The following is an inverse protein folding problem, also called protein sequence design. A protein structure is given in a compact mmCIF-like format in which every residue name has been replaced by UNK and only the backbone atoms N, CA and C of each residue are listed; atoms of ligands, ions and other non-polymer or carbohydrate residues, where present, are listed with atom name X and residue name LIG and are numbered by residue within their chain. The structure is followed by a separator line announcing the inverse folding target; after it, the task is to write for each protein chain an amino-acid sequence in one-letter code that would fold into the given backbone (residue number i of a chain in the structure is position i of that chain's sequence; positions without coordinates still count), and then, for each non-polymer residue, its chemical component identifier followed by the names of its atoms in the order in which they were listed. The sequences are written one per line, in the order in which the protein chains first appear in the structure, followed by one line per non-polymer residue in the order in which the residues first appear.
data_IF_278403138778
#
_entry.id   IF_278403138778
#
_cell.length_a   1.000
_cell.length_b   1.000
_cell.length_c   1.000
_cell.angle_alpha   90.00
_cell.angle_beta   90.00
_cell.angle_gamma   90.00
#
_symmetry.space_group_name_H-M   'P 1'
#
loop_
_entity.id
_entity.type
_entity.pdbx_description
1 polymer ?
#
# COMPACT_ATOMS: atom_id res chain seq x y z
N UNK A 1 -17.58 -7.00 -9.62
CA UNK A 1 -16.51 -7.10 -8.73
C UNK A 1 -14.86 -6.38 -9.74
N UNK A 2 -14.40 -5.51 -9.19
CA UNK A 2 -13.29 -4.76 -10.38
C UNK A 2 -12.01 -5.38 -9.69
N UNK A 3 -11.17 -6.40 -10.54
CA UNK A 3 -10.32 -7.15 -10.64
C UNK A 3 -9.00 -6.08 -11.69
N UNK A 4 -7.76 -6.02 -11.18
CA UNK A 4 -7.11 -5.45 -11.78
C UNK A 4 -6.45 -6.17 -12.54
N UNK A 5 -6.46 -6.24 -14.26
CA UNK A 5 -5.58 -7.11 -15.03
C UNK A 5 -4.47 -6.94 -15.47
N UNK A 6 -3.57 -7.36 -15.78
CA UNK A 6 -2.14 -7.24 -16.24
C UNK A 6 -2.16 -7.83 -17.74
N UNK A 7 -1.58 -8.06 -18.99
CA UNK A 7 -0.97 -8.21 -19.59
C UNK A 7 0.60 -9.14 -19.22
N UNK A 8 0.72 -10.40 -19.09
CA UNK A 8 1.73 -11.66 -19.08
C UNK A 8 2.28 -12.02 -20.55
N UNK A 9 3.37 -11.87 -20.99
CA UNK A 9 3.24 -12.34 -22.25
C UNK A 9 4.28 -13.89 -21.60
N UNK A 10 3.51 -15.38 -21.90
CA UNK A 10 3.98 -16.36 -21.77
C UNK A 10 4.28 -17.34 -22.58
N UNK A 11 5.33 -18.09 -23.21
CA UNK A 11 5.87 -19.08 -24.18
C UNK A 11 4.81 -20.20 -23.95
N UNK A 12 4.33 -20.35 -24.93
CA UNK A 12 3.01 -22.05 -24.74
C UNK A 12 3.97 -23.03 -25.28
N UNK A 13 4.24 -24.05 -24.50
CA UNK A 13 4.93 -24.97 -24.47
C UNK A 13 5.09 -26.05 -25.50
N UNK A 14 3.61 -25.90 -25.95
CA UNK A 14 3.35 -26.99 -27.36
C UNK A 14 3.67 -26.21 -28.99
N UNK A 15 3.71 -25.35 -28.66
CA UNK A 15 4.20 -24.55 -29.98
C UNK A 15 4.86 -23.48 -30.07
N UNK A 16 5.85 -23.26 -29.37
CA UNK A 16 6.79 -22.29 -28.55
C UNK A 16 6.55 -20.86 -29.01
N UNK A 17 5.06 -20.70 -29.73
CA UNK A 17 5.11 -19.07 -29.70
C UNK A 17 4.94 -18.14 -28.49
N UNK A 18 4.86 -16.86 -28.81
CA UNK A 18 5.01 -16.18 -27.36
C UNK A 18 3.52 -15.36 -27.49
N UNK A 19 2.47 -15.51 -26.47
CA UNK A 19 1.16 -15.38 -26.65
C UNK A 19 1.18 -14.38 -25.35
N UNK A 20 -0.47 -13.06 -25.43
CA UNK A 20 -0.21 -12.01 -24.53
C UNK A 20 -1.33 -12.79 -23.75
N UNK A 21 -1.20 -13.05 -22.39
CA UNK A 21 -2.57 -13.51 -21.75
C UNK A 21 -2.80 -12.15 -20.73
N UNK A 22 -3.89 -12.20 -20.29
CA UNK A 22 -4.53 -11.34 -19.40
C UNK A 22 -4.52 -12.51 -17.93
N UNK A 23 -3.78 -12.04 -17.49
CA UNK A 23 -3.56 -12.36 -15.43
C UNK A 23 -4.33 -11.74 -14.99
N UNK A 24 -4.52 -11.95 -13.29
CA UNK A 24 -5.23 -10.58 -12.45
C UNK A 24 -3.96 -10.41 -11.68
N UNK A 25 -3.79 -9.51 -11.73
CA UNK A 25 -2.57 -7.99 -10.84
C UNK A 25 -3.11 -8.78 -9.45
N UNK A 26 -1.82 -9.10 -8.57
CA UNK A 26 -1.95 -9.26 -7.29
C UNK A 26 -2.17 -8.07 -6.54
N UNK A 27 -3.01 -7.63 -6.07
CA UNK A 27 -2.94 -6.44 -4.94
C UNK A 27 -2.32 -6.77 -3.59
N UNK A 28 -1.57 -6.47 -3.55
CA UNK A 28 -0.55 -6.52 -2.14
C UNK A 28 -1.23 -5.55 -0.67
N UNK A 29 -1.92 -6.39 -0.18
CA UNK A 29 -2.39 -5.52 0.83
C UNK A 29 -1.45 -4.69 1.74
N UNK A 30 -2.10 -3.32 2.76
CA UNK A 30 -0.59 -2.83 3.34
C UNK A 30 -1.28 -2.86 4.56
N UNK A 31 -2.52 -4.01 4.76
CA UNK A 31 -2.27 -4.61 6.62
C UNK A 31 -2.06 -5.77 6.53
N UNK A 32 -1.57 -6.15 7.59
CA UNK A 32 -0.84 -6.95 7.72
C UNK A 32 -1.18 -7.86 9.40
N UNK A 33 -0.96 -8.93 9.82
CA UNK A 33 -1.27 -9.47 11.61
C UNK A 33 0.22 -9.13 11.75
N UNK A 34 -0.13 -8.23 13.09
CA UNK A 34 1.24 -8.15 13.92
C UNK A 34 1.69 -9.48 14.74
N UNK A 35 2.43 -9.40 15.22
CA UNK A 35 2.83 -10.01 16.16
C UNK A 35 2.15 -10.20 17.48
N UNK A 36 1.64 -9.35 18.10
CA UNK A 36 0.61 -9.18 19.19
C UNK A 36 -1.12 -10.25 18.38
N UNK A 37 -0.93 -10.51 17.20
CA UNK A 37 -2.03 -11.43 16.88
C UNK A 37 -3.33 -10.25 16.12
N UNK A 38 -3.02 -9.38 16.23
CA UNK A 38 -4.12 -8.05 16.12
C UNK A 38 -3.72 -7.39 14.49
N UNK A 39 -4.39 -7.06 14.29
CA UNK A 39 -4.68 -6.57 12.41
C UNK A 39 -3.91 -5.18 12.72
N UNK A 40 -2.89 -4.56 11.39
CA UNK A 40 -2.35 -3.65 11.67
C UNK A 40 -2.41 -2.53 10.60
N UNK A 41 -2.56 -1.79 10.15
CA UNK A 41 -2.19 -1.10 8.98
C UNK A 41 -0.95 0.38 8.81
N UNK A 42 -0.55 -0.23 7.68
CA UNK A 42 0.93 0.57 6.98
C UNK A 42 0.47 1.87 6.27
N UNK A 43 0.55 3.04 6.64
CA UNK A 43 0.09 4.25 5.70
C UNK A 43 1.35 3.75 4.85
N UNK A 44 1.72 4.27 3.78
CA UNK A 44 2.09 4.31 2.64
C UNK A 44 2.02 5.75 1.94
N UNK A 45 2.90 5.97 1.58
CA UNK A 45 3.79 7.32 0.61
C UNK A 45 4.42 6.46 -0.96
N UNK A 46 3.56 6.12 -1.57
CA UNK A 46 4.18 5.57 -2.93
C UNK A 46 4.63 4.32 -2.48
N UNK A 47 6.09 3.74 -2.38
CA UNK A 47 7.03 2.84 -1.96
C UNK A 47 7.26 2.96 -0.30
N UNK A 48 6.75 3.98 0.14
CA UNK A 48 7.95 4.36 1.47
C UNK A 48 6.39 4.08 2.49
N UNK A 49 6.13 3.35 3.79
CA UNK A 49 5.65 3.85 4.86
C UNK A 49 6.05 5.05 5.59
N UNK A 50 4.47 5.60 5.90
CA UNK A 50 4.34 7.08 6.75
C UNK A 50 5.15 6.98 7.75
N UNK A 51 5.65 7.61 8.74
CA UNK A 51 5.60 7.69 10.29
C UNK A 51 4.63 8.68 10.59
N UNK A 52 3.65 7.40 11.10
CA UNK A 52 2.37 8.92 11.80
C UNK A 52 2.85 9.53 12.80
N UNK A 53 3.88 9.22 13.98
CA UNK A 53 4.02 9.71 14.99
C UNK A 53 6.14 9.04 14.72
N UNK A 54 6.75 9.43 16.26
CA UNK A 54 8.03 8.93 16.32
C UNK A 54 8.33 7.46 16.44
N UNK A 55 8.57 6.74 15.94
CA UNK A 55 8.58 5.27 15.67
C UNK A 55 7.47 4.54 15.85
N UNK A 56 6.32 4.86 14.86
CA UNK A 56 4.96 4.46 15.12
C UNK A 56 4.85 4.39 13.28
N UNK A 57 4.78 3.59 12.69
CA UNK A 57 4.70 3.16 11.55
C UNK A 57 3.58 2.55 11.01
N UNK A 58 2.67 2.50 11.86
CA UNK A 58 1.45 1.12 11.74
C UNK A 58 0.38 1.87 12.65
N UNK A 59 -1.29 1.74 12.60
CA UNK A 59 -1.89 1.60 13.40
C UNK A 59 -2.25 0.19 13.13
N UNK A 60 -2.61 -0.17 15.03
CA UNK A 60 -2.88 -1.32 15.30
C UNK A 60 -4.60 -1.29 15.78
N UNK A 61 -5.43 -2.50 14.88
CA UNK A 61 -6.72 -2.76 15.27
C UNK A 61 -7.19 -3.46 16.04
N UNK A 62 -8.54 -3.94 16.29
CA UNK A 62 -8.67 -4.77 17.00
C UNK A 62 -9.24 -6.16 16.39
N UNK A 63 -9.65 -5.63 15.09
CA UNK A 63 -10.40 -6.54 14.57
C UNK A 63 -10.23 -6.03 12.89
N UNK A 64 -10.53 -7.38 11.58
CA UNK A 64 -10.62 -6.89 10.60
C UNK A 64 -11.58 -6.20 10.02
N UNK A 65 -12.77 -6.28 10.86
CA UNK A 65 -13.95 -5.53 10.47
C UNK A 65 -13.79 -3.75 10.68
N UNK A 66 -12.57 -3.51 11.70
CA UNK A 66 -12.20 -1.82 12.14
C UNK A 66 -11.06 -1.62 10.97
N UNK A 67 -10.87 -2.23 10.09
CA UNK A 67 -10.00 -2.02 9.16
C UNK A 67 -11.06 -0.58 7.85
N UNK A 68 -12.14 -1.03 7.47
CA UNK A 68 -13.19 -0.03 6.21
C UNK A 68 -13.00 1.44 7.45
N UNK A 69 -13.46 1.16 8.95
CA UNK A 69 -13.89 2.91 9.40
C UNK A 69 -12.52 3.51 9.66
N UNK A 70 -10.67 2.33 10.02
CA UNK A 70 -10.10 3.52 9.73
C UNK A 70 -9.73 4.18 8.80
N UNK A 71 -9.67 3.39 8.31
CA UNK A 71 -9.34 3.96 6.72
C UNK A 71 -10.06 5.54 6.36
N UNK A 72 -11.16 5.39 6.66
CA UNK A 72 -12.42 6.31 6.36
C UNK A 72 -12.14 7.27 7.27
N UNK A 73 -11.91 7.46 8.37
CA UNK A 73 -10.95 8.42 9.48
C UNK A 73 -9.70 9.26 8.69
N UNK A 74 -8.68 7.86 8.76
CA UNK A 74 -7.19 8.02 7.68
C UNK A 74 -8.11 8.99 6.59
N UNK A 75 -8.69 8.79 6.08
CA UNK A 75 -9.54 9.82 4.50
C UNK A 75 -9.59 10.99 5.04
N UNK A 76 -10.77 10.74 6.22
CA UNK A 76 -10.81 12.63 6.81
C UNK A 76 -9.81 13.41 7.04
N UNK A 77 -8.61 12.62 7.76
CA UNK A 77 -7.73 13.19 8.58
C UNK A 77 -6.70 14.16 7.43
N UNK A 78 -6.59 13.15 6.77
CA UNK A 78 -5.79 13.57 5.36
C UNK A 78 -6.44 14.79 4.32
N UNK A 79 -8.06 14.62 4.05
CA UNK A 79 -8.44 15.46 3.58
C UNK A 79 -8.54 17.07 4.77
N UNK A 80 -8.24 17.11 5.83
CA UNK A 80 -7.76 18.29 6.56
C UNK A 80 -6.60 18.98 6.34
N UNK A 81 -5.77 18.10 6.09
CA UNK A 81 -4.27 18.64 6.51
C UNK A 81 -3.89 18.07 7.47
N UNK A 82 -4.19 17.04 8.28
CA UNK A 82 -3.75 16.91 9.64
C UNK A 82 -2.17 15.96 9.85
N UNK A 83 -1.93 15.57 8.13
CA UNK A 83 -0.92 14.44 7.83
C UNK A 83 0.26 14.96 6.57
N UNK A 84 0.11 16.04 6.59
CA UNK A 84 0.48 17.26 5.33
C UNK A 84 2.28 17.51 6.00
N UNK A 85 2.31 17.37 7.74
CA UNK A 85 3.85 17.54 8.22
C UNK A 85 4.83 16.46 8.05
N UNK A 86 4.13 15.88 8.15
CA UNK A 86 5.05 13.97 7.99
C UNK A 86 4.49 13.92 6.35
N UNK A 87 4.07 14.23 5.75
CA UNK A 87 3.55 13.97 4.09
C UNK A 87 4.94 15.05 3.41
N UNK A 88 5.08 15.87 3.99
CA UNK A 88 6.43 16.91 3.54
C UNK A 88 8.03 16.17 3.65
N UNK A 89 7.96 15.82 4.63
CA UNK A 89 9.02 14.92 5.42
C UNK A 89 9.23 13.99 4.21
N UNK A 90 8.11 12.84 4.20
CA UNK A 90 8.00 11.65 3.59
C UNK A 90 8.72 12.28 1.93
N UNK A 91 7.99 13.12 1.26
CA UNK A 91 8.24 14.12 -0.08
C UNK A 91 9.84 14.52 -0.36
N UNK A 92 10.37 15.13 1.14
CA UNK A 92 12.21 15.72 0.78
C UNK A 92 12.27 14.79 0.85
N UNK A 93 12.39 13.53 1.77
CA UNK A 93 13.41 12.05 2.08
C UNK A 93 13.27 11.18 0.70
N UNK A 94 11.93 11.51 -0.12
CA UNK A 94 11.85 10.83 -1.05
C UNK A 94 12.96 11.71 -2.52
N UNK A 95 12.81 12.83 -2.76
CA UNK A 95 13.69 13.91 -3.33
C UNK A 95 14.87 13.77 -3.45
N UNK A 96 15.12 13.56 -2.14
CA UNK A 96 16.91 13.28 -1.74
C UNK A 96 17.36 12.26 -2.63
N UNK A 97 16.71 10.92 -2.35
CA UNK A 97 17.20 10.04 -3.55
C UNK A 97 17.10 9.81 -5.03
N UNK A 98 16.25 10.80 -5.28
CA UNK A 98 16.72 11.52 -7.21
C UNK A 98 17.53 12.03 -7.44
N UNK A 99 18.34 12.75 -6.18
CA UNK A 99 19.46 13.69 -6.97
C UNK A 99 21.07 12.70 -7.47
N UNK A 100 20.57 11.90 -7.99
CA UNK A 100 21.55 10.49 -8.39
C UNK A 100 21.77 11.05 -9.81
#
# INVERSE_FOLDING_TARGET
EFRPSKFRTIKDEATGFRKQVEVPKRVKPWWFTADSGKTAIAVRYGARVLELAKGKFAVELASSADLVPTLEILKSAIEAGELDGQLETASTSVRSGFKR
#
